data_IF_903505973607
#
_entry.id   IF_903505973607
#
_cell.length_a   1.000
_cell.length_b   1.000
_cell.length_c   1.000
_cell.angle_alpha   90.00
_cell.angle_beta   90.00
_cell.angle_gamma   90.00
#
_symmetry.space_group_name_H-M   'P 1'
#
loop_
_entity.id
_entity.type
_entity.pdbx_description
1 polymer ?
#
# COMPACT_ATOMS: atom_id res chain seq x y z
N UNK A 1 -31.47 -13.41 0.18
CA UNK A 1 -30.07 -13.53 -0.11
C UNK A 1 -29.35 -13.78 0.28
N UNK A 2 -29.31 -14.85 1.92
CA UNK A 2 -28.30 -15.73 2.18
C UNK A 2 -28.41 -16.97 1.82
N UNK A 3 -29.48 -17.71 1.36
CA UNK A 3 -29.46 -18.77 0.41
C UNK A 3 -28.87 -18.52 -0.63
N UNK A 4 -28.78 -17.38 -1.39
CA UNK A 4 -27.95 -17.64 -2.78
C UNK A 4 -27.10 -17.73 -2.53
N UNK A 5 -25.94 -16.65 -1.45
CA UNK A 5 -24.60 -17.08 -0.91
C UNK A 5 -24.18 -18.05 -0.55
N UNK A 6 -24.93 -18.70 0.32
CA UNK A 6 -24.72 -20.18 0.80
C UNK A 6 -24.61 -20.91 -0.66
N UNK A 7 -25.54 -21.17 -1.41
CA UNK A 7 -25.32 -22.12 -2.43
C UNK A 7 -24.29 -21.53 -3.74
N UNK A 8 -24.40 -20.17 -3.60
CA UNK A 8 -22.95 -19.86 -4.49
C UNK A 8 -21.47 -20.71 -4.23
N UNK A 9 -21.65 -20.45 -2.33
CA UNK A 9 -19.95 -21.31 -1.88
C UNK A 9 -20.31 -22.34 -1.97
N UNK A 10 -21.43 -23.09 -1.73
CA UNK A 10 -21.45 -24.82 -1.76
C UNK A 10 -20.96 -25.01 -3.21
N UNK A 11 -21.42 -24.47 -4.13
CA UNK A 11 -21.27 -24.39 -5.65
C UNK A 11 -19.72 -24.47 -6.06
N UNK A 12 -18.61 -23.24 -6.14
CA UNK A 12 -17.60 -23.01 -5.98
C UNK A 12 -16.70 -24.16 -6.00
N UNK A 13 -15.83 -23.94 -6.75
CA UNK A 13 -14.14 -25.15 -6.71
C UNK A 13 -13.42 -23.88 -6.39
N UNK A 14 -13.11 -24.40 -4.90
CA UNK A 14 -12.79 -23.74 -3.99
C UNK A 14 -11.08 -24.66 -4.23
N UNK A 15 -11.21 -25.70 -4.36
CA UNK A 15 -9.71 -26.49 -5.13
C UNK A 15 -8.75 -25.32 -5.69
N UNK A 16 -9.26 -24.40 -6.68
CA UNK A 16 -8.19 -23.37 -7.34
C UNK A 16 -7.40 -22.55 -6.12
N UNK A 17 -8.24 -22.16 -4.84
CA UNK A 17 -7.68 -21.30 -4.06
C UNK A 17 -6.79 -22.10 -2.91
N UNK A 18 -7.40 -23.59 -2.97
CA UNK A 18 -6.53 -24.39 -1.99
C UNK A 18 -5.57 -25.12 -2.61
N UNK A 19 -5.10 -25.54 -3.52
CA UNK A 19 -4.29 -26.12 -4.15
C UNK A 19 -3.08 -24.96 -5.02
N UNK A 20 -3.22 -23.51 -4.75
CA UNK A 20 -2.71 -22.86 -5.56
C UNK A 20 -2.33 -21.71 -4.15
N UNK A 21 -2.73 -21.62 -2.87
CA UNK A 21 -2.37 -20.61 -2.49
C UNK A 21 -0.88 -19.69 -2.26
N UNK A 22 0.58 -19.86 -2.90
CA UNK A 22 1.15 -19.34 -3.67
C UNK A 22 0.90 -18.09 -4.74
N UNK A 23 0.16 -18.57 -5.23
CA UNK A 23 -0.65 -17.88 -6.38
C UNK A 23 -1.37 -16.24 -5.74
N UNK A 24 -2.22 -16.86 -4.94
CA UNK A 24 -2.97 -16.17 -4.02
C UNK A 24 -1.82 -15.41 -2.99
N UNK A 25 -1.47 -15.43 -2.58
CA UNK A 25 -0.38 -14.61 -1.42
C UNK A 25 1.08 -14.44 -1.70
N UNK A 26 1.13 -14.27 -2.82
CA UNK A 26 2.68 -13.81 -3.78
C UNK A 26 2.69 -13.31 -4.87
N UNK A 27 1.62 -14.10 -5.76
CA UNK A 27 1.24 -14.03 -7.51
C UNK A 27 2.25 -14.40 -8.19
N UNK A 28 3.01 -14.24 -8.58
CA UNK A 28 3.75 -15.19 -10.18
C UNK A 28 5.25 -14.60 -9.52
N UNK A 29 5.82 -14.36 -8.36
CA UNK A 29 7.15 -14.34 -7.96
C UNK A 29 7.81 -15.71 -8.05
N UNK A 30 9.51 -15.10 -8.65
CA UNK A 30 9.92 -16.61 -8.76
C UNK A 30 10.23 -17.34 -7.69
N UNK A 31 10.72 -18.30 -7.79
CA UNK A 31 10.88 -19.15 -6.92
C UNK A 31 12.06 -18.44 -5.88
N UNK A 32 13.27 -18.33 -6.42
CA UNK A 32 14.26 -17.63 -6.10
C UNK A 32 14.19 -15.79 -4.94
N UNK A 33 13.06 -15.20 -5.85
CA UNK A 33 12.78 -14.03 -4.42
C UNK A 33 11.61 -14.66 -3.55
N UNK A 34 11.31 -15.81 -3.19
CA UNK A 34 10.33 -16.07 -2.21
C UNK A 34 10.49 -16.05 -0.92
N UNK A 35 11.56 -16.32 -0.34
CA UNK A 35 12.15 -15.78 1.31
C UNK A 35 12.29 -14.53 0.93
N UNK A 36 12.09 -13.59 0.12
CA UNK A 36 12.61 -12.11 0.19
C UNK A 36 11.19 -11.76 0.54
N UNK A 37 10.23 -12.28 -0.15
CA UNK A 37 9.01 -11.45 0.61
C UNK A 37 8.47 -12.44 1.73
N UNK A 38 8.68 -13.12 2.19
CA UNK A 38 8.52 -13.87 3.60
C UNK A 38 9.43 -13.27 4.60
N UNK A 39 10.71 -12.39 4.79
CA UNK A 39 11.39 -12.22 5.35
C UNK A 39 10.79 -10.51 5.55
N UNK A 40 10.26 -9.70 4.74
CA UNK A 40 9.98 -8.68 4.55
C UNK A 40 8.48 -8.90 5.42
N UNK A 41 7.62 -9.57 5.17
CA UNK A 41 6.91 -9.89 6.19
C UNK A 41 6.54 -10.06 7.16
N UNK A 42 7.42 -10.83 7.91
CA UNK A 42 8.20 -11.14 9.08
C UNK A 42 8.72 -10.06 10.03
N UNK A 43 9.64 -9.06 9.07
CA UNK A 43 10.26 -7.45 9.42
C UNK A 43 8.93 -7.14 10.31
N UNK A 44 8.48 -6.63 9.00
CA UNK A 44 6.99 -6.13 9.38
C UNK A 44 6.29 -6.59 10.94
N UNK A 45 5.92 -7.65 10.80
CA UNK A 45 5.55 -7.89 12.25
C UNK A 45 6.08 -8.30 13.28
N UNK A 46 7.57 -8.91 13.29
CA UNK A 46 8.52 -8.33 14.11
C UNK A 46 8.46 -7.14 15.04
N UNK A 47 8.60 -6.13 13.92
CA UNK A 47 8.79 -4.46 14.10
C UNK A 47 7.60 -4.33 14.60
N UNK A 48 6.37 -4.48 14.62
CA UNK A 48 5.01 -4.14 15.04
C UNK A 48 4.62 -4.82 16.60
N UNK A 49 5.02 -5.89 16.60
CA UNK A 49 4.94 -6.88 18.07
C UNK A 49 6.34 -6.15 18.82
N UNK A 50 7.55 -5.66 18.83
CA UNK A 50 8.05 -4.77 19.29
C UNK A 50 7.77 -3.62 19.40
N UNK A 51 7.16 -3.07 18.88
CA UNK A 51 6.31 -1.90 19.14
C UNK A 51 5.45 -1.99 20.29
N UNK A 52 4.54 -3.02 19.78
CA UNK A 52 3.44 -3.25 20.87
C UNK A 52 3.56 -3.29 22.93
N UNK A 53 4.79 -4.13 22.55
CA UNK A 53 6.14 -4.55 23.89
C UNK A 53 6.49 -3.18 23.94
N UNK A 54 6.94 -2.21 23.51
CA UNK A 54 8.05 -0.96 23.14
C UNK A 54 7.05 -0.11 24.41
N UNK A 55 5.98 0.03 23.64
CA UNK A 55 4.57 0.93 24.11
C UNK A 55 4.30 0.75 25.52
N UNK A 56 4.33 -0.66 25.86
CA UNK A 56 3.98 -1.01 27.19
C UNK A 56 5.21 -0.90 28.18
N UNK A 57 6.45 -0.77 27.74
CA UNK A 57 7.69 -1.09 28.87
C UNK A 57 8.08 0.98 28.44
N UNK A 58 6.81 1.63 28.17
CA UNK A 58 7.33 2.98 27.92
C UNK A 58 8.75 3.53 27.19
N UNK A 59 9.02 2.56 26.22
CA UNK A 59 10.08 3.52 25.18
C UNK A 59 9.55 4.38 24.88
N UNK A 60 11.03 5.32 24.71
CA UNK A 60 10.83 6.76 23.92
C UNK A 60 10.10 6.57 22.30
N UNK A 61 9.43 7.12 21.93
CA UNK A 61 8.83 7.71 20.81
C UNK A 61 10.25 7.31 19.60
N UNK A 62 10.99 8.20 19.84
CA UNK A 62 12.61 7.89 18.77
C UNK A 62 13.03 6.63 18.15
N UNK A 63 12.94 5.50 19.46
CA UNK A 63 13.50 4.61 19.51
C UNK A 63 12.85 3.87 18.59
N UNK A 64 11.41 4.20 18.68
CA UNK A 64 10.14 3.28 17.81
C UNK A 64 9.75 3.99 16.70
N UNK A 65 10.38 4.91 16.55
CA UNK A 65 10.22 5.61 14.93
C UNK A 65 11.94 5.17 14.27
N UNK A 66 12.86 5.07 14.77
CA UNK A 66 13.58 4.59 14.18
C UNK A 66 13.62 2.83 13.97
N UNK A 67 13.35 2.11 14.90
CA UNK A 67 13.15 0.89 14.52
C UNK A 67 11.79 1.10 12.72
N UNK A 68 10.77 1.49 12.94
CA UNK A 68 10.06 1.57 11.68
C UNK A 68 10.73 2.03 10.65
N UNK A 69 11.51 3.14 10.78
CA UNK A 69 12.50 3.79 9.35
C UNK A 69 13.60 2.63 8.85
N UNK A 70 14.04 1.82 10.02
CA UNK A 70 15.28 0.76 9.55
C UNK A 70 14.13 -0.53 8.93
N UNK A 71 13.09 -0.98 9.32
CA UNK A 71 12.09 -1.39 8.62
C UNK A 71 11.85 -1.20 7.27
N UNK A 72 11.72 0.21 7.02
CA UNK A 72 10.84 0.74 5.65
C UNK A 72 12.49 0.55 4.66
N UNK A 73 13.04 0.80 5.23
CA UNK A 73 14.79 0.69 4.25
C UNK A 73 15.02 -0.64 3.91
N UNK A 74 15.11 -1.78 4.92
CA UNK A 74 15.47 -3.22 4.95
C UNK A 74 14.36 -3.73 3.71
N UNK A 75 12.96 -3.30 3.71
CA UNK A 75 12.19 -3.51 2.78
C UNK A 75 12.59 -3.19 1.27
N UNK A 76 13.09 -1.97 1.08
CA UNK A 76 12.97 -1.50 0.16
C UNK A 76 14.44 -2.12 -0.50
N UNK A 77 15.48 -2.37 0.23
CA UNK A 77 16.88 -3.00 -0.10
C UNK A 77 16.68 -4.60 -0.36
N UNK A 78 15.83 -4.90 0.00
CA UNK A 78 15.13 -6.57 -0.07
C UNK A 78 14.42 -6.51 -1.11
N UNK A 79 13.82 -5.64 -1.91
CA UNK A 79 13.07 -5.25 -2.99
C UNK A 79 13.68 -4.72 -4.22
N UNK A 80 15.13 -3.81 -3.78
CA UNK A 80 15.46 -3.30 -5.07
C UNK A 80 15.83 -4.23 -6.23
N UNK A 81 16.49 -5.24 -6.10
CA UNK A 81 16.72 -6.03 -7.24
C UNK A 81 15.70 -6.80 -8.04
N UNK A 82 14.39 -6.69 -7.02
CA UNK A 82 13.06 -7.41 -7.84
C UNK A 82 11.85 -6.37 -8.74
N UNK A 83 11.52 -7.07 -9.88
CA UNK A 83 10.83 -5.90 -10.57
C UNK A 83 9.34 -6.31 -10.22
N UNK A 84 9.00 -4.80 -9.94
CA UNK A 84 7.78 -5.39 -9.79
C UNK A 84 6.52 -5.72 -9.49
N UNK A 85 6.57 -5.62 -11.48
CA UNK A 85 5.63 -6.41 -11.75
C UNK A 85 5.12 -8.16 -12.06
N UNK A 86 6.61 -8.60 -11.19
CA UNK A 86 6.23 -10.04 -10.80
C UNK A 86 5.99 -10.49 -8.94
N UNK A 87 5.50 -9.10 -8.60
CA UNK A 87 4.76 -9.10 -7.45
C UNK A 87 3.73 -9.05 -7.38
N UNK A 88 2.40 -10.09 -6.73
CA UNK A 88 1.43 -9.70 -6.92
C UNK A 88 0.47 -10.19 -6.01
N UNK A 89 -0.50 -10.64 -5.96
CA UNK A 89 -1.69 -11.29 -5.01
C UNK A 89 -1.92 -10.30 -3.84
N UNK A 90 -2.10 -11.18 -2.97
CA UNK A 90 -1.88 -10.21 -1.28
C UNK A 90 -1.21 -9.64 -0.78
N UNK A 91 0.16 -10.07 -1.23
CA UNK A 91 1.41 -9.76 -1.04
C UNK A 91 1.75 -8.23 -1.10
N UNK A 92 1.45 -8.15 -2.64
CA UNK A 92 1.38 -6.44 -3.50
C UNK A 92 0.57 -5.56 -2.71
N UNK A 93 -0.77 -6.05 -2.42
CA UNK A 93 -1.59 -5.39 -1.63
C UNK A 93 -1.30 -4.94 -0.15
N UNK A 94 -1.01 -6.27 0.43
CA UNK A 94 -1.06 -5.47 1.59
C UNK A 94 0.59 -4.38 1.91
N UNK A 95 1.60 -4.69 1.04
CA UNK A 95 2.87 -4.06 1.19
C UNK A 95 2.60 -2.37 0.66
N UNK A 96 1.43 -2.65 -0.15
CA UNK A 96 1.18 -1.10 -0.98
C UNK A 96 -0.16 -0.26 -0.15
N UNK A 97 -0.57 -1.14 0.46
CA UNK A 97 -1.21 -0.33 1.58
C UNK A 97 -0.62 0.27 2.98
N UNK A 98 0.30 -0.92 3.33
CA UNK A 98 1.85 -0.50 4.72
C UNK A 98 2.46 0.24 4.47
N UNK A 99 2.97 0.88 2.81
CA UNK A 99 3.41 1.81 2.68
C UNK A 99 2.57 3.50 2.53
N UNK A 100 1.77 2.66 1.99
CA UNK A 100 0.51 4.42 1.58
C UNK A 100 0.23 4.73 2.99
N UNK A 101 -0.36 3.99 3.78
CA UNK A 101 -0.79 4.09 5.39
C UNK A 101 -0.22 4.92 6.12
N UNK A 102 1.72 4.09 5.72
CA UNK A 102 2.80 4.65 6.94
C UNK A 102 3.05 6.05 5.99
N UNK A 103 3.05 6.19 4.75
CA UNK A 103 3.56 7.56 4.22
C UNK A 103 2.44 8.81 4.12
N UNK A 104 1.16 8.20 4.34
CA UNK A 104 -0.21 9.41 4.14
C UNK A 104 -0.10 9.69 6.02
N UNK A 105 -0.01 9.08 6.89
CA UNK A 105 -0.44 8.97 8.41
C UNK A 105 0.06 10.36 8.77
N UNK A 106 1.64 10.41 8.96
CA UNK A 106 2.16 11.77 9.61
C UNK A 106 1.44 13.27 8.31
N UNK A 107 1.44 13.03 6.99
CA UNK A 107 0.71 13.99 6.14
C UNK A 107 -0.41 14.60 7.17
N UNK A 108 -1.68 13.15 7.64
CA UNK A 108 -2.63 13.20 7.58
C UNK A 108 -3.00 13.76 9.43
N UNK A 109 -1.90 13.35 10.09
CA UNK A 109 -1.66 14.23 11.40
C UNK A 109 -1.26 15.80 11.29
N UNK A 110 -0.26 15.89 10.70
CA UNK A 110 0.06 17.25 10.13
C UNK A 110 -0.71 18.25 9.65
N UNK A 111 -1.89 18.06 9.03
CA UNK A 111 -2.69 18.57 8.11
C UNK A 111 -3.86 18.47 9.26
N UNK A 112 -4.38 17.82 10.59
CA UNK A 112 -4.98 17.66 11.18
C UNK A 112 -4.78 18.39 12.41
N UNK A 113 -3.49 18.54 12.81
CA UNK A 113 -3.15 19.66 13.78
C UNK A 113 -3.16 21.14 13.15
N UNK A 114 -3.17 21.10 11.94
CA UNK A 114 -3.34 22.45 11.55
C UNK A 114 -5.00 22.87 11.31
N UNK A 115 -5.43 21.83 11.42
CA UNK A 115 -6.93 22.21 11.56
C UNK A 115 -7.56 23.42 12.80
N UNK A 116 -6.63 22.70 14.06
CA UNK A 116 -7.10 23.08 15.13
C UNK A 116 -6.35 24.59 15.61
N UNK A 117 -5.36 24.48 14.51
CA UNK A 117 -4.58 26.19 14.92
C UNK A 117 -5.51 27.02 15.27
N UNK A 118 -4.68 28.28 16.46
CA UNK A 118 -5.31 29.62 16.11
C UNK A 118 -5.01 30.14 14.92
N UNK A 119 -4.26 30.28 14.59
CA UNK A 119 -4.06 31.23 12.89
C UNK A 119 -5.37 30.55 12.02
N UNK A 120 -6.06 31.78 11.23
CA UNK A 120 -6.84 31.31 10.91
C UNK A 120 -6.55 30.87 9.16
N UNK A 121 -5.50 31.36 8.52
CA UNK A 121 -4.80 31.26 7.39
C UNK A 121 -4.66 29.68 7.33
N UNK A 122 -3.81 29.34 8.41
CA UNK A 122 -3.34 28.11 8.62
C UNK A 122 -4.39 27.14 8.61
N UNK A 123 -5.79 27.65 9.42
CA UNK A 123 -6.48 26.48 9.64
C UNK A 123 -7.28 26.44 8.16
N UNK A 124 -7.62 27.40 7.70
CA UNK A 124 -8.48 27.64 6.42
C UNK A 124 -7.73 26.74 5.03
N UNK A 125 -6.65 26.69 4.80
CA UNK A 125 -5.84 26.00 4.19
C UNK A 125 -6.13 24.36 4.52
N UNK A 126 -5.79 24.16 5.94
CA UNK A 126 -6.30 22.71 5.86
C UNK A 126 -7.54 22.35 5.99
N UNK A 127 -8.58 22.96 6.40
CA UNK A 127 -9.89 22.65 6.29
C UNK A 127 -10.16 22.36 5.03
N UNK A 128 -9.54 23.53 3.64
CA UNK A 128 -9.56 23.04 2.33
C UNK A 128 -9.23 21.68 1.68
N UNK A 129 -8.28 21.58 1.73
CA UNK A 129 -7.63 20.08 1.85
C UNK A 129 -8.24 19.13 1.97
N UNK A 130 -8.57 19.30 3.66
CA UNK A 130 -9.29 17.81 3.95
C UNK A 130 -10.47 18.04 3.22
N UNK A 131 -11.30 18.45 2.69
CA UNK A 131 -13.03 18.93 2.42
C UNK A 131 -12.28 18.77 0.97
N UNK A 132 -11.68 18.97 0.08
CA UNK A 132 -11.61 18.78 -1.52
C UNK A 132 -10.79 17.09 -1.69
N UNK A 133 -10.01 16.63 -0.81
CA UNK A 133 -9.45 15.10 -0.92
C UNK A 133 -10.96 14.02 -0.56
N UNK A 134 -11.45 14.60 0.63
CA UNK A 134 -12.41 13.59 0.99
C UNK A 134 -14.18 14.11 -0.22
N UNK A 135 -14.15 14.93 -0.81
CA UNK A 135 -15.27 15.24 -1.92
C UNK A 135 -14.54 14.81 -3.43
N UNK A 136 -13.47 14.61 -3.51
CA UNK A 136 -13.11 14.11 -4.68
C UNK A 136 -13.07 12.75 -4.76
N UNK A 137 -13.94 11.64 -5.81
CA UNK A 137 -14.09 10.43 -5.42
C UNK A 137 -12.61 9.79 -5.97
N UNK A 138 -12.54 8.51 -5.26
CA UNK A 138 -10.79 8.03 -5.34
C UNK A 138 -10.52 7.75 -6.78
N UNK A 139 -11.85 6.85 -7.67
CA UNK A 139 -11.73 6.59 -9.04
C UNK A 139 -11.09 7.97 -9.84
N UNK A 140 -11.23 9.15 -9.74
CA UNK A 140 -10.63 10.23 -10.46
C UNK A 140 -9.85 10.54 -10.50
N UNK A 141 -8.84 9.89 -9.18
CA UNK A 141 -8.04 10.65 -8.92
C UNK A 141 -6.36 9.27 -9.28
N UNK A 142 -7.30 8.14 -9.09
CA UNK A 142 -6.52 6.46 -9.79
C UNK A 142 -6.31 7.17 -11.40
N UNK A 143 -7.74 7.42 -12.12
CA UNK A 143 -7.66 7.47 -13.58
C UNK A 143 -6.20 8.74 -14.07
N UNK A 144 -6.97 9.96 -13.03
CA UNK A 144 -5.80 11.16 -13.43
C UNK A 144 -4.54 11.17 -13.85
N UNK A 145 -3.64 10.01 -12.33
CA UNK A 145 -2.52 10.08 -12.35
C UNK A 145 -2.47 8.56 -13.38
N UNK A 146 -3.49 7.90 -13.80
CA UNK A 146 -2.44 6.29 -14.98
C UNK A 146 -2.27 7.09 -16.43
N UNK A 147 -3.75 8.32 -16.36
CA UNK A 147 -3.30 9.34 -17.71
C UNK A 147 -1.89 10.19 -17.62
N UNK A 148 -2.12 10.94 -16.51
CA UNK A 148 -0.66 11.58 -16.28
C UNK A 148 0.16 10.88 -16.53
N UNK A 149 0.44 9.62 -16.05
CA UNK A 149 1.59 8.50 -15.95
C UNK A 149 2.27 8.51 -17.38
N UNK A 150 1.13 8.15 -18.08
CA UNK A 150 1.42 7.31 -19.57
C UNK A 150 1.89 8.35 -20.77
N UNK A 151 0.72 9.76 -19.90
CA UNK A 151 1.57 11.22 -20.76
C UNK A 151 2.85 11.60 -20.69
N UNK A 152 3.49 11.51 -19.61
CA UNK A 152 4.88 11.71 -19.28
C UNK A 152 5.46 10.68 -19.50
N UNK A 153 5.32 9.24 -19.41
CA UNK A 153 6.22 8.48 -20.05
C UNK A 153 6.38 8.23 -21.14
N UNK A 154 5.79 8.92 -22.65
CA UNK A 154 5.57 8.83 -23.50
C UNK A 154 4.40 7.69 -24.12
N UNK A 155 4.29 6.72 -23.59
CA UNK A 155 4.03 5.44 -24.02
C UNK A 155 2.16 5.72 -24.75
N UNK A 156 1.82 7.14 -24.49
CA UNK A 156 0.37 6.94 -25.54
C UNK A 156 0.62 7.24 -26.53
N UNK A 157 1.87 8.42 -26.89
CA UNK A 157 2.24 7.83 -28.20
C UNK A 157 2.85 7.21 -28.93
N UNK A 158 3.32 5.96 -28.52
CA UNK A 158 3.76 4.77 -28.99
C UNK A 158 3.05 3.90 -29.24
N UNK A 159 1.93 3.80 -27.88
CA UNK A 159 0.82 2.74 -28.68
C UNK A 159 -0.12 3.16 -29.69
N UNK A 160 -0.24 4.61 -30.26
CA UNK A 160 -1.09 5.21 -31.11
C UNK A 160 0.06 5.06 -32.48
N UNK A 161 1.22 5.19 -32.38
CA UNK A 161 1.77 4.92 -33.58
C UNK A 161 1.94 3.48 -33.86
N UNK A 162 1.75 2.73 -32.70
CA UNK A 162 1.73 0.82 -32.68
C UNK A 162 0.66 0.63 -33.83
N UNK A 163 -0.48 1.53 -33.33
CA UNK A 163 -1.99 1.03 -34.51
C UNK A 163 -1.94 1.24 -35.46
N UNK A 164 -0.98 2.49 -35.95
CA UNK A 164 -1.39 2.63 -37.16
C UNK A 164 -0.43 2.16 -38.56
N UNK A 165 0.89 1.37 -37.76
CA UNK A 165 1.62 0.68 -38.54
C UNK A 165 1.33 -1.12 -38.11
#
# INVERSE_FOLDING_TARGET
>A
MLTGIARWAAGAHWAVVIDNPRLWAVGLLPLEFLPRAWWAAGLVLAAAVLTGIGVRRRVAGRVLGALWAATGAAIVILFWAVRLDQIGGLYLTLLLAAVAITGSFPVGVLVGIGRVSRLPVIRLFCTAYIEIIRGVPLITVLLWFSIFFTLVSGDALTKVQRAII
#
